data_IF_055128899436
#
_entry.id   IF_055128899436
#
_cell.length_a   1.000
_cell.length_b   1.000
_cell.length_c   1.000
_cell.angle_alpha   90.00
_cell.angle_beta   90.00
_cell.angle_gamma   90.00
#
_symmetry.space_group_name_H-M   'P 1'
#
loop_
_entity.id
_entity.type
_entity.pdbx_description
1 polymer ?
#
# COMPACT_ATOMS: atom_id res chain seq x y z
N UNK A 1 -49.09 -28.45 49.35
CA UNK A 1 -46.96 -28.67 48.99
C UNK A 1 -47.47 -29.67 47.55
N UNK A 2 -46.24 -28.53 46.65
CA UNK A 2 -45.79 -29.08 45.72
C UNK A 2 -46.68 -29.97 44.13
N UNK A 3 -47.32 -28.85 43.55
CA UNK A 3 -47.13 -29.45 41.90
C UNK A 3 -46.17 -29.57 41.16
N UNK A 4 -46.39 -30.37 40.38
CA UNK A 4 -45.54 -31.47 39.46
C UNK A 4 -44.88 -29.88 38.49
N UNK A 5 -44.22 -29.44 37.67
CA UNK A 5 -43.24 -29.21 37.00
C UNK A 5 -42.19 -29.97 36.53
N UNK A 6 -41.86 -30.70 36.36
CA UNK A 6 -41.47 -31.52 34.80
C UNK A 6 -40.70 -30.80 34.27
N UNK A 7 -39.77 -30.95 34.45
CA UNK A 7 -38.61 -31.75 33.42
C UNK A 7 -38.46 -30.78 31.59
N UNK A 8 -38.45 -29.77 31.91
CA UNK A 8 -38.33 -29.00 30.41
C UNK A 8 -37.63 -27.95 30.51
N UNK A 9 -36.21 -27.93 31.21
CA UNK A 9 -34.85 -26.79 30.88
C UNK A 9 -33.79 -27.08 30.62
N UNK A 10 -33.30 -28.29 29.88
CA UNK A 10 -31.88 -28.44 29.52
C UNK A 10 -31.91 -28.56 28.08
N UNK A 11 -33.33 -28.56 27.27
CA UNK A 11 -33.44 -29.27 26.34
C UNK A 11 -32.99 -27.50 24.99
N UNK A 12 -33.61 -26.53 25.68
CA UNK A 12 -33.84 -25.40 24.72
C UNK A 12 -32.14 -24.65 24.36
N UNK A 13 -31.27 -25.08 25.08
CA UNK A 13 -29.68 -24.58 25.54
C UNK A 13 -28.90 -25.65 24.34
N UNK A 14 -29.46 -26.68 24.04
CA UNK A 14 -28.21 -27.23 22.85
C UNK A 14 -28.63 -27.37 21.57
N UNK A 15 -29.46 -26.50 21.12
CA UNK A 15 -29.92 -26.44 19.76
C UNK A 15 -29.83 -25.48 19.13
N UNK A 16 -28.68 -24.35 19.93
CA UNK A 16 -28.06 -22.95 19.03
C UNK A 16 -26.81 -23.46 19.23
N UNK A 17 -25.86 -24.56 19.81
CA UNK A 17 -24.48 -24.66 19.48
C UNK A 17 -24.04 -25.61 18.73
N UNK A 18 -25.38 -26.13 18.10
CA UNK A 18 -24.98 -27.00 16.83
C UNK A 18 -25.15 -26.49 15.15
N UNK A 19 -25.37 -25.33 15.20
CA UNK A 19 -25.35 -24.18 13.74
C UNK A 19 -24.69 -23.34 13.68
N UNK A 20 -23.67 -23.78 14.70
CA UNK A 20 -22.05 -22.67 14.89
C UNK A 20 -20.81 -23.34 14.56
N UNK A 21 -20.42 -24.59 14.13
CA UNK A 21 -19.62 -25.38 14.34
C UNK A 21 -19.61 -26.40 12.54
N UNK A 22 -19.82 -25.55 11.72
CA UNK A 22 -19.28 -26.27 10.31
C UNK A 22 -18.14 -24.79 9.26
N UNK A 23 -18.51 -23.94 9.22
CA UNK A 23 -17.68 -23.08 8.76
C UNK A 23 -15.79 -23.36 8.70
N UNK A 24 -15.70 -24.33 7.86
CA UNK A 24 -14.52 -24.66 7.99
C UNK A 24 -13.56 -23.54 6.89
N UNK A 25 -13.02 -22.65 7.38
CA UNK A 25 -12.17 -21.58 7.06
C UNK A 25 -11.24 -22.93 6.08
N UNK A 26 -11.01 -23.50 5.03
CA UNK A 26 -10.58 -23.96 4.30
C UNK A 26 -9.22 -22.67 3.79
N UNK A 27 -8.44 -22.24 4.36
CA UNK A 27 -7.48 -21.51 4.27
C UNK A 27 -6.47 -21.40 2.95
N UNK A 28 -7.17 -20.94 2.17
CA UNK A 28 -5.89 -21.00 0.79
C UNK A 28 -5.66 -20.03 0.99
N UNK A 29 -3.99 -20.20 1.74
CA UNK A 29 -2.69 -18.85 1.90
C UNK A 29 -2.54 -19.40 0.37
N UNK A 30 -3.25 -18.18 -0.53
CA UNK A 30 -2.83 -18.09 -1.87
C UNK A 30 -1.50 -16.63 -1.70
N UNK A 31 -0.62 -16.75 -0.85
CA UNK A 31 0.75 -16.28 -0.66
C UNK A 31 0.93 -16.37 -1.81
N UNK A 32 0.81 -15.40 -2.68
CA UNK A 32 1.46 -14.86 -3.80
C UNK A 32 1.77 -13.64 -3.37
N UNK A 33 2.41 -13.89 -2.48
CA UNK A 33 3.64 -12.47 -2.33
C UNK A 33 4.33 -12.29 -3.74
N UNK A 34 3.67 -11.72 -4.78
CA UNK A 34 4.12 -11.10 -6.02
C UNK A 34 4.57 -9.90 -5.57
N UNK A 35 5.68 -10.01 -5.25
CA UNK A 35 7.10 -9.05 -4.86
C UNK A 35 7.24 -8.32 -6.11
N UNK A 36 6.15 -7.65 -6.63
CA UNK A 36 6.32 -6.97 -7.68
C UNK A 36 6.47 -4.94 -7.24
N UNK A 37 7.90 -5.21 -6.57
CA UNK A 37 7.85 -4.12 -5.86
C UNK A 37 8.31 -2.39 -6.60
N UNK A 38 8.01 -2.44 -7.69
CA UNK A 38 8.76 -1.22 -8.24
C UNK A 38 7.53 -0.52 -9.02
N UNK A 39 6.49 -1.23 -9.09
CA UNK A 39 5.28 -0.54 -10.05
C UNK A 39 4.18 -0.22 -9.22
N UNK A 40 4.23 1.01 -8.87
CA UNK A 40 2.48 1.67 -8.50
C UNK A 40 1.72 2.51 -9.80
N UNK A 41 0.62 2.16 -9.31
CA UNK A 41 -0.24 3.14 -10.22
C UNK A 41 -0.62 4.34 -9.47
N UNK A 42 -0.03 5.71 -10.60
CA UNK A 42 -0.22 6.62 -10.08
C UNK A 42 -1.64 7.32 -10.39
N UNK A 43 -2.02 7.54 -8.88
CA UNK A 43 -3.44 8.46 -7.98
C UNK A 43 -4.40 6.97 -7.72
N UNK A 44 -3.85 5.59 -7.71
CA UNK A 44 -4.12 4.34 -6.81
C UNK A 44 -3.90 5.02 -5.17
N UNK A 45 -4.39 5.72 -4.02
CA UNK A 45 -3.68 6.22 -3.61
C UNK A 45 -4.36 4.87 -2.13
N UNK A 46 -4.88 4.07 -2.12
CA UNK A 46 -5.27 2.92 -1.92
C UNK A 46 -4.99 1.36 -2.21
N UNK A 47 -3.76 1.56 -2.91
CA UNK A 47 -3.16 0.63 -3.36
C UNK A 47 -4.22 -1.12 -4.08
N UNK A 48 -5.59 -0.14 -4.34
CA UNK A 48 -6.44 -1.64 -4.84
C UNK A 48 -6.27 -2.09 -6.47
N UNK A 49 -5.36 -1.19 -7.26
CA UNK A 49 -4.91 -1.47 -8.74
C UNK A 49 -6.07 -0.42 -9.71
N UNK A 50 -6.90 0.30 -9.09
CA UNK A 50 -8.10 1.30 -9.58
C UNK A 50 -8.41 2.10 -9.07
N UNK A 51 -7.93 3.61 -10.15
CA UNK A 51 -7.87 4.52 -9.76
C UNK A 51 -9.51 5.06 -10.00
N UNK A 52 -10.15 5.32 -8.51
CA UNK A 52 -11.27 5.98 -8.58
C UNK A 52 -11.80 6.75 -7.28
N UNK A 53 -12.74 7.13 -7.15
CA UNK A 53 -13.15 8.15 -5.95
C UNK A 53 -12.55 8.23 -4.86
N UNK A 54 -12.44 6.39 -4.60
CA UNK A 54 -12.33 6.31 -3.05
C UNK A 54 -11.08 6.67 -2.81
N UNK A 55 -10.02 6.91 -3.95
CA UNK A 55 -8.35 7.44 -3.99
C UNK A 55 -8.61 8.44 -3.45
N UNK A 56 -8.89 9.64 -3.96
CA UNK A 56 -9.44 11.06 -3.60
C UNK A 56 -9.82 11.02 -2.15
N UNK A 57 -10.72 10.35 -1.70
CA UNK A 57 -11.41 10.27 -0.38
C UNK A 57 -10.33 10.36 0.43
N UNK A 58 -9.53 8.80 0.26
CA UNK A 58 -8.41 8.44 1.37
C UNK A 58 -6.97 9.91 1.32
N UNK A 59 -7.14 10.14 -0.10
CA UNK A 59 -6.02 11.38 0.13
C UNK A 59 -6.52 12.72 1.03
N UNK A 60 -7.55 12.95 0.96
CA UNK A 60 -8.02 14.31 1.77
C UNK A 60 -8.35 13.76 3.07
N UNK A 61 -8.63 12.01 3.50
CA UNK A 61 -9.09 11.93 4.91
C UNK A 61 -7.28 11.95 5.24
N UNK A 62 -5.89 11.63 4.85
CA UNK A 62 -4.65 12.26 5.07
C UNK A 62 -4.24 13.70 5.11
N UNK A 63 -4.80 14.41 4.49
CA UNK A 63 -4.50 15.85 4.60
C UNK A 63 -5.54 16.30 6.07
N UNK A 64 -6.52 15.50 6.22
CA UNK A 64 -7.28 16.04 7.31
C UNK A 64 -6.90 15.18 8.69
N UNK A 65 -5.14 14.37 8.62
CA UNK A 65 -4.41 13.35 9.22
C UNK A 65 -5.55 12.62 10.27
N UNK A 66 -6.35 12.41 9.69
CA UNK A 66 -7.25 10.82 10.27
C UNK A 66 -6.28 9.83 9.38
N UNK A 67 -6.39 8.24 10.98
CA UNK A 67 -5.74 7.66 10.71
C UNK A 67 -6.07 6.34 8.94
N UNK A 68 -5.03 6.42 8.15
CA UNK A 68 -4.74 6.18 7.12
C UNK A 68 -5.02 4.65 7.38
N UNK A 69 -5.18 3.76 6.19
CA UNK A 69 -5.11 2.51 6.07
C UNK A 69 -3.79 2.07 6.01
N UNK A 70 -2.96 0.86 6.05
CA UNK A 70 -2.13 0.38 6.08
C UNK A 70 -1.42 0.17 4.28
N UNK A 71 -2.82 -0.09 3.52
CA UNK A 71 -2.25 -0.07 2.05
C UNK A 71 -2.29 1.69 1.53
N UNK A 72 -2.39 2.57 1.97
CA UNK A 72 -2.27 4.04 1.89
C UNK A 72 -1.05 4.18 0.78
N UNK A 73 -1.02 4.53 -0.09
CA UNK A 73 0.41 4.82 -0.88
C UNK A 73 0.61 5.94 -1.02
N UNK A 74 1.62 6.82 -0.55
CA UNK A 74 1.97 8.68 -0.61
C UNK A 74 2.80 8.51 -1.61
N UNK A 75 3.13 7.34 -2.68
CA UNK A 75 3.68 7.50 -4.33
C UNK A 75 2.89 8.04 -5.32
N UNK A 76 1.65 7.04 -4.99
CA UNK A 76 0.74 6.97 -5.90
C UNK A 76 -0.60 8.45 -5.38
N UNK A 77 -0.48 9.00 -4.22
CA UNK A 77 -1.32 9.89 -3.93
C UNK A 77 -1.04 11.34 -4.71
N UNK A 78 0.76 11.34 -4.31
CA UNK A 78 1.12 12.62 -4.97
C UNK A 78 0.99 12.46 -6.57
N UNK A 79 0.13 12.79 -7.03
CA UNK A 79 0.05 13.37 -8.39
C UNK A 79 0.15 13.86 -9.38
N UNK A 80 0.97 14.93 -8.85
CA UNK A 80 1.93 16.08 -9.64
C UNK A 80 3.09 15.43 -9.39
N UNK A 81 3.32 14.82 -8.30
CA UNK A 81 5.06 14.30 -8.32
C UNK A 81 5.88 15.46 -7.64
N UNK A 82 5.25 16.01 -6.55
CA UNK A 82 6.09 17.53 -6.43
C UNK A 82 6.70 17.16 -5.10
N UNK A 83 6.66 15.81 -4.48
CA UNK A 83 6.94 15.11 -2.98
C UNK A 83 5.97 15.84 -1.99
N UNK A 84 4.82 16.35 -2.22
CA UNK A 84 3.61 16.77 -1.13
C UNK A 84 2.38 16.63 -1.47
N UNK A 85 1.98 16.06 -0.28
CA UNK A 85 0.03 15.56 -0.90
C UNK A 85 -0.86 16.46 -0.35
N UNK A 86 -0.88 16.79 -1.23
CA UNK A 86 -1.78 18.20 -0.55
C UNK A 86 -3.09 17.96 -1.74
N UNK A 87 -4.53 18.81 -1.73
CA UNK A 87 -5.67 19.15 -2.13
C UNK A 87 -5.33 19.20 -3.38
N UNK A 88 -4.71 19.56 -4.10
CA UNK A 88 -4.42 20.06 -5.51
C UNK A 88 -4.47 18.47 -6.25
N UNK A 89 -3.72 17.69 -5.51
CA UNK A 89 -3.62 15.91 -5.86
C UNK A 89 -4.97 15.43 -6.07
N UNK A 90 -5.26 15.41 -4.95
CA UNK A 90 -6.94 14.95 -4.99
C UNK A 90 -7.81 15.49 -6.13
N UNK A 91 -7.54 16.59 -6.37
CA UNK A 91 -8.06 17.80 -7.35
C UNK A 91 -7.67 17.17 -8.68
N UNK A 92 -6.44 17.06 -8.67
CA UNK A 92 -5.82 16.31 -10.08
C UNK A 92 -6.55 15.21 -10.56
N UNK A 93 -6.62 13.99 -9.64
CA UNK A 93 -7.16 12.68 -9.95
C UNK A 93 -8.86 13.04 -9.96
N UNK A 94 -9.38 13.50 -9.13
CA UNK A 94 -11.26 13.89 -9.69
C UNK A 94 -10.88 14.82 -10.92
N UNK A 95 -10.13 15.49 -11.72
CA UNK A 95 -10.20 16.31 -12.63
C UNK A 95 -10.37 14.54 -13.90
N UNK A 96 -9.12 13.96 -13.95
CA UNK A 96 -9.25 12.89 -14.72
C UNK A 96 -10.04 11.97 -14.71
N UNK A 97 -11.20 11.46 -13.44
CA UNK A 97 -11.44 10.91 -13.46
C UNK A 97 -12.80 11.11 -14.01
N UNK A 98 -13.41 12.50 -14.04
CA UNK A 98 -14.30 13.22 -15.01
C UNK A 98 -14.04 13.67 -15.96
N UNK A 99 -12.77 13.11 -16.82
CA UNK A 99 -12.22 13.19 -18.35
C UNK A 99 -11.77 13.98 -19.22
N UNK A 100 -11.87 15.38 -17.87
CA UNK A 100 -10.86 16.32 -18.04
C UNK A 100 -9.13 16.20 -18.91
N UNK A 101 -8.95 16.70 -19.17
CA UNK A 101 -7.45 16.67 -19.78
C UNK A 101 -6.41 16.86 -18.39
N UNK A 102 -5.40 16.18 -18.29
CA UNK A 102 -4.51 16.72 -17.55
C UNK A 102 -2.78 16.14 -17.57
N UNK A 103 -2.00 16.90 -17.18
CA UNK A 103 -0.84 16.68 -17.94
C UNK A 103 0.15 15.56 -17.33
N UNK A 104 -0.59 15.01 -16.37
CA UNK A 104 -0.10 14.21 -15.24
C UNK A 104 -0.72 12.70 -15.31
N UNK A 105 0.17 11.63 -15.61
CA UNK A 105 0.24 10.10 -16.36
C UNK A 105 -0.44 9.10 -14.97
N UNK A 106 -1.70 10.24 -14.68
CA UNK A 106 -2.69 9.10 -13.68
C UNK A 106 -3.46 7.98 -14.52
N UNK A 107 -3.65 6.95 -13.95
CA UNK A 107 -3.97 5.94 -14.66
C UNK A 107 -2.52 5.06 -15.37
N UNK A 108 -1.00 5.49 -14.84
CA UNK A 108 -0.60 4.88 -15.68
C UNK A 108 0.62 4.29 -14.77
N UNK A 109 1.24 3.22 -14.61
CA UNK A 109 2.14 2.60 -13.39
C UNK A 109 3.77 3.17 -13.60
N UNK A 110 3.68 4.19 -12.59
CA UNK A 110 4.98 4.65 -12.20
C UNK A 110 6.29 3.35 -11.49
N UNK A 111 7.20 3.27 -12.80
CA UNK A 111 8.33 2.61 -11.84
C UNK A 111 9.00 3.93 -11.18
N UNK A 112 9.25 3.46 -9.88
CA UNK A 112 10.19 3.81 -9.15
C UNK A 112 11.80 3.42 -9.80
N UNK A 113 12.39 4.58 -9.57
CA UNK A 113 14.10 4.84 -9.86
C UNK A 113 14.62 3.02 -9.24
N UNK A 114 14.84 2.56 -9.83
CA UNK A 114 15.54 1.68 -9.22
C UNK A 114 16.95 2.14 -7.91
N UNK A 115 16.95 1.68 -6.90
CA UNK A 115 17.79 2.11 -5.88
C UNK A 115 18.58 2.39 -6.03
N UNK A 116 19.20 3.91 -6.89
CA UNK A 116 20.46 4.31 -7.02
C UNK A 116 21.66 2.38 -6.52
N UNK A 117 21.95 1.62 -7.72
CA UNK A 117 23.11 0.60 -6.86
C UNK A 117 24.75 1.98 -6.67
N UNK A 118 25.00 1.87 -5.98
CA UNK A 118 26.13 2.52 -5.39
C UNK A 118 27.28 2.51 -6.75
N UNK A 119 28.07 3.43 -7.16
CA UNK A 119 29.31 3.42 -8.10
C UNK A 119 29.85 2.44 -7.10
N UNK A 120 30.26 1.02 -7.91
CA UNK A 120 31.46 0.35 -7.20
C UNK A 120 32.66 1.03 -7.41
N UNK A 121 33.04 1.38 -5.88
CA UNK A 121 34.86 2.25 -6.20
C UNK A 121 35.77 0.74 -6.35
N UNK A 122 35.72 0.69 -7.54
CA UNK A 122 36.52 0.04 -7.70
C UNK A 122 38.19 0.96 -7.85
N UNK A 123 38.21 0.46 -6.53
CA UNK A 123 39.91 0.94 -6.27
C UNK A 123 40.54 0.50 -7.55
N UNK A 124 41.39 1.73 -7.68
CA UNK A 124 42.22 1.30 -8.94
C UNK A 124 43.53 0.57 -8.29
N UNK A 125 43.85 -0.35 -9.50
CA UNK A 125 45.01 -0.98 -8.89
C UNK A 125 46.01 -0.21 -9.58
N UNK A 126 47.13 -0.01 -8.75
CA UNK A 126 48.08 1.12 -8.97
C UNK A 126 49.25 -0.01 -9.83
N UNK A 127 48.92 -0.13 -11.37
CA UNK A 127 49.79 -0.31 -12.16
C UNK A 127 50.53 0.97 -13.06
N UNK A 128 51.41 1.07 -11.70
CA UNK A 128 52.88 1.53 -13.00
C UNK A 128 53.44 2.98 -11.32
N UNK A 129 54.47 1.85 -11.46
CA UNK A 129 55.84 2.93 -10.94
C UNK A 129 56.37 3.91 -11.74
N UNK A 130 55.72 4.92 -11.48
CA UNK A 130 56.33 6.87 -11.43
C UNK A 130 55.78 7.25 -10.54
N UNK A 131 56.66 7.71 -9.48
CA UNK A 131 57.57 8.34 -9.64
C UNK A 131 58.01 9.73 -8.71
N UNK A 132 58.85 9.55 -7.58
CA UNK A 132 58.74 10.91 -6.29
C UNK A 132 58.26 12.20 -6.17
N UNK A 133 58.52 12.20 -4.86
CA UNK A 133 58.58 13.72 -4.39
C UNK A 133 57.55 14.67 -4.65
N UNK A 134 56.36 15.04 -3.23
CA UNK A 134 57.08 15.60 -2.44
C UNK A 134 56.27 16.21 -1.57
N UNK A 135 56.41 15.74 -0.16
CA UNK A 135 55.70 16.28 0.84
C UNK A 135 56.85 16.27 1.87
N UNK A 136 58.15 17.13 2.07
CA UNK A 136 58.94 17.23 3.63
C UNK A 136 57.84 17.33 4.73
N UNK A 137 58.54 17.18 6.38
CA UNK A 137 57.28 17.42 7.18
C UNK A 137 56.30 18.94 7.44
#
# INVERSE_FOLDING_TARGET
>A
MTCKLRKLVPVLFITVAALIFSFTVTGNALANTETSDSKKLLGDADSDGVVTIRDVTMIQWDIAKFPVPDRYSEIAADADGNGTINIEDATIIQRWLAKYETPFQIGETVELPEPATEPSTQMPTDDEGWGRTVFQP
#
